data_IF_925793927844
#
_entry.id   IF_925793927844
#
_cell.length_a   1.000
_cell.length_b   1.000
_cell.length_c   1.000
_cell.angle_alpha   90.00
_cell.angle_beta   90.00
_cell.angle_gamma   90.00
#
_symmetry.space_group_name_H-M   'P 1'
#
loop_
_entity.id
_entity.type
_entity.pdbx_description
1 polymer ?
#
# COMPACT_ATOMS: atom_id res chain seq x y z
N UNK A 1 -19.31 2.93 -9.36
CA UNK A 1 -17.69 2.54 -10.11
C UNK A 1 -17.05 2.99 -10.47
N UNK A 2 -15.42 2.58 -10.22
CA UNK A 2 -13.70 3.06 -9.94
C UNK A 2 -13.73 3.42 -11.05
N UNK A 3 -13.18 4.77 -11.58
CA UNK A 3 -12.62 4.66 -12.59
C UNK A 3 -11.24 4.73 -13.35
N UNK A 4 -10.87 3.85 -14.25
CA UNK A 4 -9.86 3.02 -14.83
C UNK A 4 -8.85 3.99 -14.33
N UNK A 5 -8.51 5.37 -15.09
CA UNK A 5 -7.68 6.56 -14.57
C UNK A 5 -7.10 6.62 -13.33
N UNK A 6 -8.10 5.97 -12.41
CA UNK A 6 -7.78 5.86 -11.07
C UNK A 6 -7.22 4.90 -10.58
N UNK A 7 -7.24 3.80 -11.35
CA UNK A 7 -6.40 2.16 -11.38
C UNK A 7 -5.81 2.29 -11.95
N UNK A 8 -4.36 3.58 -12.06
CA UNK A 8 -3.33 4.17 -13.39
C UNK A 8 -2.21 4.14 -12.62
N UNK A 9 -0.64 3.71 -12.94
CA UNK A 9 0.65 4.68 -13.05
C UNK A 9 0.37 6.30 -12.63
N UNK A 10 1.09 6.29 -11.47
CA UNK A 10 1.14 8.15 -11.22
C UNK A 10 1.16 9.07 -12.71
N UNK A 11 2.02 8.37 -13.29
CA UNK A 11 1.99 9.76 -14.64
C UNK A 11 0.83 9.96 -15.30
N UNK A 12 -0.30 8.79 -14.92
CA UNK A 12 -1.30 8.92 -16.35
C UNK A 12 -2.44 8.79 -14.83
N UNK A 13 -1.84 8.97 -13.23
CA UNK A 13 -2.97 8.84 -12.73
C UNK A 13 -4.23 10.61 -12.64
N UNK A 14 -5.33 9.92 -12.31
CA UNK A 14 -6.28 11.05 -11.64
C UNK A 14 -6.60 10.64 -10.39
N UNK A 15 -6.96 11.82 -9.89
CA UNK A 15 -7.71 11.88 -8.29
C UNK A 15 -8.59 10.79 -8.48
N UNK A 16 -8.79 10.20 -7.41
CA UNK A 16 -10.28 9.53 -7.32
C UNK A 16 -11.48 10.64 -6.73
N UNK A 17 -12.36 10.35 -6.82
CA UNK A 17 -13.83 11.20 -6.04
C UNK A 17 -13.28 10.80 -4.68
N UNK A 18 -14.66 11.11 -4.08
CA UNK A 18 -14.58 10.67 -2.87
C UNK A 18 -15.86 9.71 -2.85
N UNK A 19 -16.42 9.61 -3.46
CA UNK A 19 -17.50 8.41 -3.68
C UNK A 19 -16.87 7.16 -3.89
N UNK A 20 -15.40 7.32 -4.65
CA UNK A 20 -14.48 6.24 -4.89
C UNK A 20 -13.65 5.36 -4.14
N UNK A 21 -13.26 6.18 -3.09
CA UNK A 21 -12.62 6.31 -1.88
C UNK A 21 -13.77 5.75 -1.05
N UNK A 22 -14.70 6.09 -0.77
CA UNK A 22 -16.02 5.50 -0.03
C UNK A 22 -16.12 4.28 -0.28
N UNK A 23 -16.40 3.67 -2.19
CA UNK A 23 -16.72 2.54 -2.13
C UNK A 23 -15.85 1.30 -1.46
N UNK A 24 -14.29 1.79 -1.54
CA UNK A 24 -13.31 0.84 -0.92
C UNK A 24 -13.02 0.96 0.71
N UNK A 25 -13.45 2.16 1.23
CA UNK A 25 -13.53 1.96 2.79
C UNK A 25 -15.25 1.42 3.25
N UNK A 26 -16.02 1.36 2.47
CA UNK A 26 -17.49 0.67 2.65
C UNK A 26 -17.45 -1.05 2.52
N UNK A 27 -16.47 -1.72 1.13
CA UNK A 27 -16.42 -2.35 1.01
C UNK A 27 -15.80 -3.71 2.23
N UNK A 28 -14.34 -2.48 2.44
CA UNK A 28 -13.61 -3.30 3.36
C UNK A 28 -14.06 -3.17 4.72
N UNK A 29 -15.60 -2.59 4.71
CA UNK A 29 -15.82 -2.56 6.57
C UNK A 29 -17.29 -3.55 6.23
N UNK A 30 -17.90 -4.02 5.17
CA UNK A 30 -18.81 -4.92 5.08
C UNK A 30 -18.33 -6.59 5.01
N UNK A 31 -16.87 -6.34 5.05
CA UNK A 31 -15.92 -7.41 5.09
C UNK A 31 -15.49 -7.68 6.76
N UNK A 32 -15.63 -6.22 7.19
CA UNK A 32 -15.64 -6.84 9.46
C UNK A 32 -14.23 -5.68 9.36
N UNK A 33 -13.97 -5.59 8.56
CA UNK A 33 -13.03 -4.20 9.18
C UNK A 33 -13.43 -2.95 9.01
N UNK A 34 -14.08 -2.86 10.08
CA UNK A 34 -14.35 -1.16 10.66
C UNK A 34 -13.66 -0.07 10.86
N UNK A 35 -13.66 1.16 10.76
CA UNK A 35 -12.96 1.86 10.68
C UNK A 35 -11.43 1.99 12.31
N UNK A 36 -12.23 1.06 13.43
CA UNK A 36 -11.56 1.00 14.48
C UNK A 36 -10.03 -0.26 13.95
N UNK A 37 -10.61 -1.29 13.20
CA UNK A 37 -9.99 -2.82 12.39
C UNK A 37 -8.81 -2.09 11.74
N UNK A 38 -9.61 -1.39 10.90
CA UNK A 38 -8.73 -0.58 10.14
C UNK A 38 -7.38 0.23 10.06
N UNK A 39 -8.01 1.13 11.04
CA UNK A 39 -6.74 1.78 11.81
C UNK A 39 -5.65 0.89 12.75
N UNK A 40 -6.23 -0.34 12.73
CA UNK A 40 -5.08 -1.71 13.74
C UNK A 40 -4.29 -1.90 12.72
N UNK A 41 -4.87 -2.58 11.61
CA UNK A 41 -4.09 -3.68 10.97
C UNK A 41 -3.67 -2.94 9.56
N UNK A 42 -3.92 -1.40 9.21
CA UNK A 42 -3.42 -0.64 8.55
C UNK A 42 -2.53 0.45 9.06
N UNK A 43 -2.75 0.74 10.26
CA UNK A 43 -1.95 1.94 10.65
C UNK A 43 -2.45 3.20 10.11
N UNK A 44 -3.57 3.28 8.94
CA UNK A 44 -4.19 4.59 8.75
C UNK A 44 -4.89 4.84 9.87
N UNK A 45 -4.74 6.38 9.71
CA UNK A 45 -5.24 7.45 10.99
C UNK A 45 -6.83 7.29 10.88
N UNK A 46 -8.21 7.07 11.47
CA UNK A 46 -9.10 7.29 11.45
C UNK A 46 -9.98 8.84 10.82
N UNK A 47 -8.66 10.13 11.22
CA UNK A 47 -8.92 11.35 10.69
C UNK A 47 -8.66 11.19 9.31
N UNK A 48 -7.61 10.50 8.64
CA UNK A 48 -7.54 10.86 7.25
C UNK A 48 -8.47 10.21 6.48
N UNK A 49 -8.72 8.67 6.78
CA UNK A 49 -9.67 7.92 6.00
C UNK A 49 -10.83 8.57 6.21
N UNK A 50 -11.43 9.84 7.32
CA UNK A 50 -12.82 10.57 7.28
C UNK A 50 -12.37 11.61 6.41
N UNK A 51 -11.43 12.05 6.40
CA UNK A 51 -10.88 13.09 5.55
C UNK A 51 -11.35 12.88 4.40
N UNK A 52 -10.54 11.64 3.70
CA UNK A 52 -10.87 11.16 2.16
C UNK A 52 -11.95 11.21 1.91
N UNK A 53 -13.12 10.41 2.83
CA UNK A 53 -14.40 10.72 2.17
C UNK A 53 -15.52 11.15 2.87
N UNK A 54 -14.81 12.50 2.99
CA UNK A 54 -15.59 13.61 3.71
C UNK A 54 -16.52 14.09 2.78
N UNK A 55 -17.67 14.42 2.74
CA UNK A 55 -18.61 15.14 2.19
C UNK A 55 -19.22 13.43 1.11
N UNK A 56 -18.85 13.03 1.04
CA UNK A 56 -19.26 11.37 0.22
C UNK A 56 -21.05 12.10 0.22
N UNK A 57 -21.70 12.41 0.88
CA UNK A 57 -23.05 12.56 0.39
C UNK A 57 -23.52 13.21 0.15
N UNK A 58 -23.20 14.50 0.10
CA UNK A 58 -22.97 15.53 -0.32
C UNK A 58 -22.49 15.94 -1.22
N UNK A 59 -21.68 16.04 -2.19
CA UNK A 59 -20.24 15.85 -2.56
C UNK A 59 -19.70 14.77 -3.33
N UNK A 60 -20.43 13.70 -3.59
CA UNK A 60 -20.07 12.81 -4.38
C UNK A 60 -19.04 12.53 -5.38
N UNK A 61 -18.75 13.65 -6.30
CA UNK A 61 -18.24 13.25 -7.32
C UNK A 61 -16.86 14.97 -7.29
N UNK A 62 -16.76 15.17 -5.92
CA UNK A 62 -15.68 15.98 -5.79
C UNK A 62 -14.06 14.98 -5.36
N UNK A 63 -12.98 15.62 -5.87
CA UNK A 63 -12.00 14.98 -5.51
C UNK A 63 -11.08 14.76 -4.48
N UNK A 64 -10.68 13.53 -4.47
CA UNK A 64 -10.14 13.44 -2.50
C UNK A 64 -8.86 13.92 -2.54
N UNK A 65 -8.84 14.23 -1.00
CA UNK A 65 -7.76 14.84 -1.04
C UNK A 65 -6.25 13.37 -0.53
N UNK A 66 -7.17 12.00 -1.21
CA UNK A 66 -6.34 10.67 -0.79
C UNK A 66 -4.61 11.05 -1.45
N UNK A 67 -3.46 10.58 -0.30
CA UNK A 67 -2.30 10.45 -1.38
C UNK A 67 -2.24 8.90 -2.29
N UNK A 68 -1.30 9.22 -3.16
CA UNK A 68 -0.96 8.31 -4.46
C UNK A 68 -0.87 7.08 -3.44
N UNK A 69 0.48 6.80 -2.61
CA UNK A 69 0.40 5.63 -2.16
C UNK A 69 -0.56 5.15 -1.21
N UNK A 70 -1.40 5.78 -0.43
CA UNK A 70 -2.36 5.63 0.06
C UNK A 70 -3.66 4.95 -0.65
N UNK A 71 -3.62 5.57 -1.69
CA UNK A 71 -4.50 4.91 -2.58
C UNK A 71 -4.60 3.80 -3.02
N UNK A 72 -2.91 3.78 -3.75
CA UNK A 72 -2.50 2.13 -3.95
C UNK A 72 -2.56 0.80 -3.25
N UNK A 73 -2.22 2.01 -2.01
CA UNK A 73 -2.55 0.44 -1.14
C UNK A 73 -3.92 -0.01 -0.67
N UNK A 74 -4.60 1.11 -0.44
CA UNK A 74 -6.04 0.38 -0.14
C UNK A 74 -6.78 -0.13 -1.58
N UNK A 75 -6.48 0.12 -2.67
CA UNK A 75 -6.58 -0.60 -4.03
C UNK A 75 -6.41 -1.95 -3.69
N UNK A 76 -5.09 -2.28 -3.18
CA UNK A 76 -4.46 -3.91 -3.38
C UNK A 76 -5.60 -4.34 -2.02
N UNK A 77 -5.68 -3.57 -1.19
CA UNK A 77 -6.44 -4.41 -0.07
C UNK A 77 -7.98 -4.82 -0.32
N UNK A 78 -8.23 -4.50 -1.76
CA UNK A 78 -9.52 -4.58 -2.41
C UNK A 78 -9.47 -5.35 -3.79
N UNK A 79 -8.21 -6.20 -4.00
CA UNK A 79 -8.37 -6.98 -5.18
C UNK A 79 -7.66 -5.97 -6.39
N UNK A 80 -7.07 -5.18 -5.76
CA UNK A 80 -6.12 -4.76 -7.18
C UNK A 80 -4.91 -4.01 -6.63
N UNK A 81 -4.07 -4.96 -6.53
CA UNK A 81 -2.88 -4.70 -6.68
C UNK A 81 -1.86 -4.34 -7.54
N UNK A 82 -1.03 -3.80 -7.37
CA UNK A 82 -0.10 -3.17 -8.79
C UNK A 82 -0.45 -2.38 -9.55
N UNK A 83 -1.22 -1.51 -9.20
CA UNK A 83 -2.34 -0.39 -9.97
C UNK A 83 -0.49 0.50 -10.24
N UNK A 84 0.60 0.99 -9.93
CA UNK A 84 1.60 1.47 -9.89
C UNK A 84 2.38 1.06 -11.28
N UNK A 85 1.94 -0.20 -11.50
CA UNK A 85 2.59 -1.07 -12.71
C UNK A 85 1.46 -1.26 -13.63
N UNK A 86 0.62 -1.30 -13.68
CA UNK A 86 -0.73 -1.84 -14.48
C UNK A 86 -0.75 -3.58 -14.21
N UNK A 87 -0.53 -3.69 -12.84
CA UNK A 87 -0.49 -5.05 -12.35
C UNK A 87 0.74 -5.85 -12.86
N UNK A 88 1.63 -5.42 -13.20
CA UNK A 88 3.10 -5.95 -13.09
C UNK A 88 4.01 -5.71 -11.82
N UNK A 89 4.63 -7.59 -11.54
CA UNK A 89 5.29 -7.25 -10.44
C UNK A 89 6.83 -7.16 -10.69
N UNK A 90 7.68 -6.76 -9.82
CA UNK A 90 9.36 -7.13 -10.18
C UNK A 90 9.44 -8.37 -10.27
N UNK A 91 10.07 -8.94 -10.97
CA UNK A 91 10.44 -10.63 -10.82
C UNK A 91 11.60 -10.57 -9.68
N UNK A 92 11.60 -10.84 -8.68
CA UNK A 92 12.16 -11.67 -7.34
C UNK A 92 12.12 -12.88 -7.40
N UNK A 93 13.64 -13.84 -6.79
CA UNK A 93 13.54 -14.67 -6.07
C UNK A 93 12.40 -14.77 -4.43
N UNK A 94 11.10 -14.76 -4.72
CA UNK A 94 10.68 -14.40 -3.21
C UNK A 94 11.19 -14.90 -2.21
N UNK A 95 11.45 -16.66 -2.15
CA UNK A 95 11.89 -17.65 -1.18
C UNK A 95 13.70 -16.78 -0.68
N UNK A 96 13.97 -16.14 -1.50
CA UNK A 96 15.41 -15.50 -1.16
C UNK A 96 15.00 -14.67 -0.54
N UNK A 97 14.44 -13.44 -1.23
CA UNK A 97 13.58 -12.42 -0.28
C UNK A 97 13.15 -12.32 1.18
N UNK A 98 12.14 -13.30 1.61
CA UNK A 98 11.84 -14.04 2.67
C UNK A 98 12.63 -14.34 3.86
N UNK A 99 13.85 -14.69 3.30
CA UNK A 99 14.91 -15.52 4.24
C UNK A 99 15.92 -14.27 4.91
N UNK A 100 15.76 -12.74 3.98
CA UNK A 100 16.24 -11.66 4.61
C UNK A 100 15.45 -10.56 5.92
N UNK A 101 14.08 -11.18 6.21
CA UNK A 101 13.49 -10.71 6.49
C UNK A 101 12.78 -11.47 8.07
N UNK A 102 12.76 -10.68 8.77
CA UNK A 102 11.77 -11.42 10.06
C UNK A 102 10.06 -11.60 9.71
N UNK A 103 9.78 -12.78 10.32
CA UNK A 103 8.34 -12.67 9.74
C UNK A 103 7.42 -11.75 10.21
N UNK A 104 7.87 -11.34 11.66
CA UNK A 104 7.63 -9.60 12.21
C UNK A 104 7.32 -8.85 10.97
N UNK A 105 8.07 -8.99 10.11
CA UNK A 105 7.99 -7.71 8.98
C UNK A 105 6.73 -7.74 7.89
N UNK A 106 6.17 -9.60 8.09
CA UNK A 106 5.09 -9.98 7.05
C UNK A 106 3.69 -9.52 8.14
N UNK A 107 3.85 -9.22 9.01
CA UNK A 107 2.38 -9.12 9.95
C UNK A 107 1.31 -7.55 9.51
N UNK A 108 0.47 -7.43 10.11
CA UNK A 108 -0.20 -6.47 10.18
C UNK A 108 0.07 -5.58 11.16
N UNK A 109 -0.06 -3.78 10.55
CA UNK A 109 0.39 -2.95 11.62
C UNK A 109 0.85 -2.83 13.23
N UNK A 110 -0.43 -3.61 13.97
CA UNK A 110 -0.44 -3.57 15.22
C UNK A 110 1.05 -5.18 15.43
N UNK A 111 1.23 -5.67 14.62
CA UNK A 111 2.48 -6.50 14.95
C UNK A 111 3.46 -6.85 14.19
N UNK A 112 3.28 -5.31 13.21
CA UNK A 112 4.65 -5.54 12.21
C UNK A 112 5.74 -4.93 13.55
N UNK A 113 6.68 -5.14 12.66
CA UNK A 113 8.22 -4.80 13.60
C UNK A 113 9.22 -4.14 12.07
N UNK A 114 9.60 -3.24 12.06
CA UNK A 114 10.33 -2.83 10.87
C UNK A 114 11.50 -3.19 10.79
N UNK A 115 11.75 -3.80 9.11
CA UNK A 115 13.14 -4.23 9.28
C UNK A 115 13.88 -3.09 9.18
N UNK A 116 15.44 -3.99 9.75
CA UNK A 116 16.76 -3.28 10.21
C UNK A 116 17.62 -2.54 8.88
N UNK A 117 18.37 -1.68 8.74
CA UNK A 117 19.42 -1.30 7.75
C UNK A 117 19.51 -2.08 6.76
N UNK A 118 20.85 -3.02 7.75
CA UNK A 118 21.16 -4.91 6.95
C UNK A 118 19.96 -5.49 6.34
N UNK A 119 18.63 -5.71 6.65
CA UNK A 119 17.69 -6.54 6.07
C UNK A 119 17.29 -5.55 4.90
N UNK A 120 17.29 -4.18 4.98
CA UNK A 120 16.94 -3.28 3.67
C UNK A 120 17.95 -3.03 3.05
N UNK A 121 19.61 -3.47 3.47
CA UNK A 121 20.36 -3.40 2.35
C UNK A 121 20.47 -4.68 1.53
N UNK A 122 19.77 -5.40 1.73
CA UNK A 122 19.92 -7.16 1.26
C UNK A 122 18.83 -7.03 -0.01
N UNK A 123 17.78 -5.97 -0.06
CA UNK A 123 16.71 -5.77 -0.96
C UNK A 123 16.82 -4.48 -1.65
N UNK A 124 17.01 -3.62 -0.87
CA UNK A 124 16.92 -2.06 -1.44
C UNK A 124 18.46 -1.83 -1.76
N UNK A 125 18.71 -0.78 -3.57
CA UNK A 125 19.99 -0.38 -3.53
C UNK A 125 20.93 -1.51 -3.63
N UNK A 126 20.24 -3.01 -3.64
CA UNK A 126 21.04 -4.06 -4.22
C UNK A 126 21.72 -4.36 -5.44
N UNK A 127 22.81 -4.73 -6.00
CA UNK A 127 22.87 -4.90 -7.19
C UNK A 127 22.45 -6.39 -7.68
N UNK A 128 21.61 -7.41 -6.89
CA UNK A 128 21.02 -7.78 -7.50
C UNK A 128 19.58 -7.79 -7.66
N UNK A 129 18.74 -6.64 -7.26
CA UNK A 129 17.46 -6.01 -7.45
C UNK A 129 17.91 -4.98 -8.26
N UNK A 130 18.12 -4.46 -9.32
CA UNK A 130 18.24 -3.66 -10.14
C UNK A 130 16.64 -2.90 -10.40
N UNK A 131 15.76 -3.06 -10.23
CA UNK A 131 14.52 -2.55 -10.26
C UNK A 131 14.46 -1.90 -8.74
N UNK A 132 14.72 -2.39 -7.79
CA UNK A 132 14.69 -2.22 -6.41
C UNK A 132 15.39 -1.26 -5.57
N UNK A 133 15.13 0.14 -6.15
CA UNK A 133 16.13 1.48 -6.02
C UNK A 133 15.32 2.29 -4.97
N UNK A 134 15.90 2.71 -3.98
CA UNK A 134 15.10 3.86 -3.37
C UNK A 134 14.84 5.06 -4.54
N UNK A 135 15.61 5.58 -5.29
CA UNK A 135 15.16 6.54 -6.30
C UNK A 135 13.81 5.95 -7.42
N UNK A 136 14.03 4.61 -7.89
CA UNK A 136 13.13 3.82 -8.41
C UNK A 136 11.79 3.50 -7.70
N UNK A 137 11.92 3.23 -6.24
CA UNK A 137 10.76 3.41 -5.81
C UNK A 137 10.25 4.41 -5.60
N UNK A 138 10.91 5.99 -5.38
CA UNK A 138 10.12 6.87 -5.00
C UNK A 138 9.65 7.48 -6.12
N UNK A 139 10.07 7.37 -6.99
CA UNK A 139 9.88 7.99 -7.88
C UNK A 139 7.97 7.36 -8.56
N UNK A 140 8.18 6.03 -8.59
CA UNK A 140 6.45 5.17 -8.52
C UNK A 140 6.03 5.19 -7.44
N UNK A 141 6.08 5.70 -6.61
CA UNK A 141 5.03 5.91 -5.33
C UNK A 141 5.20 7.16 -5.14
N UNK A 142 5.87 8.29 -6.22
CA UNK A 142 5.80 9.91 -5.87
C UNK A 142 6.17 10.17 -4.30
N UNK A 143 6.88 9.32 -3.61
CA UNK A 143 7.39 9.58 -2.20
C UNK A 143 8.68 10.54 -2.66
N UNK A 144 8.62 11.58 -1.67
CA UNK A 144 10.06 12.73 -0.84
C UNK A 144 11.39 11.04 -0.89
N UNK A 145 12.39 11.54 -2.07
CA UNK A 145 13.19 10.97 -1.96
C UNK A 145 14.46 11.07 -0.89
N UNK A 146 14.55 11.66 -0.50
CA UNK A 146 15.33 11.94 0.98
C UNK A 146 14.80 11.47 2.23
N UNK A 147 13.78 11.64 2.34
CA UNK A 147 13.12 11.02 3.27
C UNK A 147 12.84 9.64 3.50
N UNK A 148 12.62 9.17 2.70
CA UNK A 148 12.55 7.49 2.02
C UNK A 148 13.81 6.74 2.25
N UNK A 149 14.94 7.52 2.02
CA UNK A 149 16.59 6.78 1.91
C UNK A 149 16.59 6.81 3.50
N UNK A 150 16.58 7.97 4.03
CA UNK A 150 16.82 8.24 5.30
C UNK A 150 16.00 7.04 6.23
N UNK A 151 14.64 6.84 5.85
CA UNK A 151 14.11 6.01 6.65
C UNK A 151 14.38 4.08 6.39
N UNK A 152 15.05 4.22 5.18
CA UNK A 152 15.77 3.00 4.47
C UNK A 152 16.67 2.94 5.44
N UNK A 153 17.75 3.55 5.50
CA UNK A 153 18.97 3.87 6.02
C UNK A 153 19.42 3.62 7.54
N UNK A 154 18.41 4.11 8.35
CA UNK A 154 17.85 4.36 9.93
C UNK A 154 17.00 3.03 10.63
N UNK A 155 16.41 2.05 9.32
CA UNK A 155 15.48 0.82 9.65
C UNK A 155 14.29 1.24 9.89
N UNK A 156 13.48 2.26 9.51
CA UNK A 156 12.62 3.07 10.20
C UNK A 156 11.25 3.38 9.11
N UNK A 157 11.52 2.77 8.20
CA UNK A 157 10.40 2.69 7.26
C UNK A 157 8.70 2.53 7.65
N UNK A 158 7.87 3.59 7.32
CA UNK A 158 6.18 3.35 7.80
C UNK A 158 5.95 1.86 7.09
N UNK A 159 4.67 1.27 7.80
CA UNK A 159 4.41 -0.15 7.33
C UNK A 159 3.60 0.37 6.05
N UNK A 160 3.14 1.14 5.87
CA UNK A 160 2.57 1.34 4.91
C UNK A 160 3.38 1.28 3.10
N UNK A 161 4.53 1.98 3.48
CA UNK A 161 5.61 1.94 2.45
C UNK A 161 6.17 1.07 2.61
N UNK A 162 6.30 0.13 3.59
CA UNK A 162 6.93 -1.87 3.44
C UNK A 162 5.88 -1.97 2.94
N UNK A 163 4.45 -1.88 3.21
CA UNK A 163 3.46 -2.56 2.62
C UNK A 163 3.35 -2.92 0.88
N UNK A 164 3.55 -1.60 0.38
CA UNK A 164 4.26 -1.15 -1.11
C UNK A 164 5.19 -1.46 -1.48
N UNK A 165 6.50 -1.82 -0.97
CA UNK A 165 7.44 -2.64 -1.57
C UNK A 165 7.01 -3.67 -1.63
N UNK A 166 6.35 -4.44 -0.75
CA UNK A 166 6.12 -6.31 -0.27
C UNK A 166 5.37 -6.12 -2.04
N UNK A 167 4.38 -5.72 -1.89
CA UNK A 167 3.52 -5.64 -2.87
C UNK A 167 4.20 -5.41 -4.30
N UNK A 168 5.19 -4.72 -4.85
CA UNK A 168 5.42 -4.68 -5.88
C UNK A 168 6.46 -5.89 -6.52
N UNK A 169 6.53 -6.20 -5.21
CA UNK A 169 7.24 -7.96 -5.41
C UNK A 169 6.52 -9.30 -5.93
N UNK A 170 5.05 -8.97 -5.58
CA UNK A 170 4.11 -10.04 -6.07
C UNK A 170 3.37 -10.53 -4.56
N UNK A 171 4.21 -10.26 -3.38
CA UNK A 171 3.33 -10.50 -2.41
C UNK A 171 1.66 -9.59 -1.88
N UNK A 172 1.04 -10.79 -1.90
CA UNK A 172 -0.40 -10.45 -1.42
C UNK A 172 -0.53 -9.97 -0.49
N UNK A 173 -0.45 -7.96 -0.24
CA UNK A 173 -0.88 -7.67 1.23
C UNK A 173 -2.28 -7.77 1.44
N UNK A 174 -3.14 -8.18 1.06
CA UNK A 174 -4.68 -8.44 1.46
C UNK A 174 -4.33 -9.58 2.34
N UNK A 175 -3.92 -10.59 2.14
CA UNK A 175 -3.43 -11.85 2.82
C UNK A 175 -2.59 -11.57 3.63
N UNK A 176 -1.70 -10.95 4.06
CA UNK A 176 -0.79 -10.42 4.49
C UNK A 176 -1.53 -9.41 6.16
N UNK A 177 -2.25 -8.80 5.71
CA UNK A 177 -3.06 -7.59 6.67
C UNK A 177 -4.18 -7.72 7.08
N UNK A 178 -5.09 -8.53 5.98
CA UNK A 178 -6.39 -9.04 6.13
C UNK A 178 -6.66 -10.42 6.88
N UNK A 179 -5.98 -10.45 8.22
CA UNK A 179 -5.96 -12.06 8.67
C UNK A 179 -7.25 -12.94 8.34
N UNK A 180 -8.23 -12.27 8.85
CA UNK A 180 -9.57 -12.64 9.71
C UNK A 180 -10.57 -12.60 8.49
N UNK A 181 -10.41 -12.27 7.11
CA UNK A 181 -10.81 -12.47 5.76
C UNK A 181 -11.48 -14.38 5.77
N UNK A 182 -12.48 -14.40 5.78
CA UNK A 182 -12.96 -15.68 4.81
C UNK A 182 -13.08 -15.89 3.48
N UNK A 183 -12.65 -15.08 2.77
CA UNK A 183 -12.22 -14.98 1.40
C UNK A 183 -11.90 -13.67 1.01
N UNK A 184 -11.35 -13.76 0.10
CA UNK A 184 -10.22 -12.39 -1.06
C UNK A 184 -11.87 -11.40 -1.29
N UNK A 185 -11.12 -10.01 -1.12
CA UNK A 185 -12.20 -9.05 -1.23
C UNK A 185 -11.62 -8.81 -2.65
N UNK A 186 -12.63 -8.02 -3.60
CA UNK A 186 -12.46 -7.81 -4.88
C UNK A 186 -13.48 -6.56 -5.44
N UNK A 187 -13.19 -5.69 -5.93
CA UNK A 187 -14.01 -4.08 -6.32
C UNK A 187 -14.07 -4.90 -7.74
N UNK A 188 -14.55 -6.02 -8.36
CA UNK A 188 -14.34 -6.35 -9.58
C UNK A 188 -15.67 -7.41 -9.90
#
# INVERSE_FOLDING_TARGET
MIRDTTLAPFSRWTKPFVSEVAVIINLLKDNGYDAVQLAKVTGLQPKNVNAWTARYKNEPDNLSSIPYPCWCFLCALVGKPNIQSNGDVIEVNVRKVLSYFKPTAFRPNDKFLCPTQEQFSNLIDNDNYDSLTTEKLSTVFHWNASNFAHGVANGSLPFLNWSLIVMTMGIDIQKMILKDLEGDVSID
#
